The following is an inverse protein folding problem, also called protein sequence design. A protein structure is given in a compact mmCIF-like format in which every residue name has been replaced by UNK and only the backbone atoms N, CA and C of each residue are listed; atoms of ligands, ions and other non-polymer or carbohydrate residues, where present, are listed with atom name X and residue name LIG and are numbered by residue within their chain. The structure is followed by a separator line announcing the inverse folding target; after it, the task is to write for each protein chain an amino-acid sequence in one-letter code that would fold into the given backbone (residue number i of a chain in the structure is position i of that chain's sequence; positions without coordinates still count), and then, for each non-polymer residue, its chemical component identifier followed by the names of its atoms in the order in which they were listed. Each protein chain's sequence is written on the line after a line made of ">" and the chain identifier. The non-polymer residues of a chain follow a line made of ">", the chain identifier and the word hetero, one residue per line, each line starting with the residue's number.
data_IF_933146545474
#
_entry.id   IF_933146545474
#
_cell.length_a   1.000
_cell.length_b   1.000
_cell.length_c   1.000
_cell.angle_alpha   90.00
_cell.angle_beta   90.00
_cell.angle_gamma   90.00
#
_symmetry.space_group_name_H-M   'P 1'
#
loop_
_entity.id
_entity.type
_entity.pdbx_description
1 polymer ?
#
# COMPACT_ATOMS: atom_id res chain seq x y z
N UNK A 1 -49.81 10.61 -26.21
CA UNK A 1 -47.92 10.57 -26.27
C UNK A 1 -47.43 10.87 -25.38
N UNK A 2 -47.38 12.23 -24.86
CA UNK A 2 -46.92 12.57 -23.54
C UNK A 2 -46.72 11.64 -22.11
N UNK A 3 -48.22 10.94 -22.13
CA UNK A 3 -48.51 10.52 -21.22
C UNK A 3 -47.81 8.87 -20.93
N UNK A 4 -47.54 8.48 -22.35
CA UNK A 4 -46.97 7.20 -22.66
C UNK A 4 -45.35 7.12 -22.48
N UNK A 5 -44.63 8.44 -22.64
CA UNK A 5 -43.54 8.34 -23.12
C UNK A 5 -43.26 8.49 -20.64
N UNK A 6 -43.98 9.08 -20.04
CA UNK A 6 -43.66 9.24 -18.54
C UNK A 6 -44.14 8.30 -17.91
N UNK A 7 -44.87 7.27 -18.64
CA UNK A 7 -44.96 5.73 -18.09
C UNK A 7 -43.84 4.68 -18.33
N UNK A 8 -43.62 4.79 -19.20
CA UNK A 8 -41.99 4.21 -20.35
C UNK A 8 -41.28 4.55 -19.24
N UNK A 9 -40.82 6.28 -19.03
CA UNK A 9 -39.25 6.45 -18.17
C UNK A 9 -40.00 5.80 -16.92
N UNK A 10 -40.93 6.15 -15.77
CA UNK A 10 -40.84 5.80 -14.84
C UNK A 10 -41.34 4.10 -14.40
N UNK A 11 -41.12 3.43 -15.79
CA UNK A 11 -40.96 2.01 -15.75
C UNK A 11 -39.30 1.48 -16.12
N UNK A 12 -38.78 2.08 -16.43
CA UNK A 12 -37.15 1.91 -16.39
C UNK A 12 -36.50 2.45 -15.50
N UNK A 13 -36.82 3.47 -14.80
CA UNK A 13 -36.53 3.46 -13.66
C UNK A 13 -36.53 2.52 -12.49
N UNK A 14 -37.86 2.10 -12.68
CA UNK A 14 -38.09 1.14 -11.64
C UNK A 14 -37.24 -0.33 -11.74
N UNK A 15 -36.84 -0.43 -12.74
CA UNK A 15 -35.66 -1.46 -12.80
C UNK A 15 -34.80 -1.04 -11.42
N UNK A 16 -35.05 -2.20 -10.80
CA UNK A 16 -34.33 -2.20 -9.30
C UNK A 16 -32.72 -2.42 -9.51
N UNK A 17 -32.22 -1.97 -9.67
CA UNK A 17 -30.45 -2.38 -10.00
C UNK A 17 -30.03 -3.49 -8.82
N UNK A 18 -29.49 -3.92 -9.01
CA UNK A 18 -29.51 -5.44 -8.28
C UNK A 18 -28.51 -4.73 -6.68
N UNK A 19 -29.53 -4.80 -5.64
CA UNK A 19 -29.03 -3.77 -4.24
C UNK A 19 -27.56 -5.27 -3.88
N UNK A 20 -26.53 -4.57 -4.37
CA UNK A 20 -25.08 -4.88 -3.87
C UNK A 20 -25.52 -5.16 -2.28
N UNK A 21 -26.01 -6.23 -1.81
CA UNK A 21 -25.83 -6.14 -0.31
C UNK A 21 -24.36 -5.82 0.50
N UNK A 22 -24.49 -4.42 1.19
CA UNK A 22 -22.93 -4.13 1.48
C UNK A 22 -22.47 -5.32 2.44
N UNK A 23 -21.60 -5.62 2.12
CA UNK A 23 -21.02 -6.56 2.77
C UNK A 23 -20.46 -6.14 4.53
N UNK A 24 -20.98 -7.23 5.12
CA UNK A 24 -20.98 -6.93 6.78
C UNK A 24 -19.72 -6.38 7.17
N UNK A 25 -20.12 -5.14 8.11
CA UNK A 25 -18.27 -4.67 8.45
C UNK A 25 -16.76 -5.50 8.52
N UNK A 26 -17.06 -6.15 9.35
CA UNK A 26 -16.48 -7.56 9.58
C UNK A 26 -15.71 -8.27 8.31
N UNK A 27 -16.68 -8.33 7.35
CA UNK A 27 -15.93 -9.03 6.13
C UNK A 27 -15.23 -8.10 5.63
N UNK A 28 -15.79 -6.76 5.34
CA UNK A 28 -14.76 -5.75 4.41
C UNK A 28 -13.19 -6.07 5.29
N UNK A 29 -13.54 -5.68 6.62
CA UNK A 29 -12.27 -5.84 6.94
C UNK A 29 -11.39 -7.00 6.82
N UNK A 30 -11.95 -8.03 7.24
CA UNK A 30 -11.09 -9.48 6.53
C UNK A 30 -11.01 -9.46 5.05
N UNK A 31 -11.04 -8.72 4.45
CA UNK A 31 -11.07 -8.97 3.30
C UNK A 31 -9.78 -7.68 2.81
N UNK A 32 -10.01 -7.00 3.16
CA UNK A 32 -8.16 -5.87 3.45
C UNK A 32 -7.38 -6.44 4.15
N UNK A 33 -7.62 -7.05 5.35
CA UNK A 33 -6.61 -7.27 5.88
C UNK A 33 -5.42 -8.58 4.77
N UNK A 34 -6.56 -9.88 4.71
CA UNK A 34 -6.56 -10.55 3.04
C UNK A 34 -5.62 -9.91 2.53
N UNK A 35 -5.80 -8.87 1.78
CA UNK A 35 -5.52 -8.37 0.31
C UNK A 35 -4.19 -7.59 1.16
N UNK A 36 -3.99 -6.66 1.89
CA UNK A 36 -2.62 -6.63 2.49
C UNK A 36 -1.48 -7.73 2.33
N UNK A 37 -1.72 -8.82 3.01
CA UNK A 37 -1.02 -10.01 3.32
C UNK A 37 -0.54 -10.72 2.02
N UNK A 38 -1.65 -10.70 0.91
CA UNK A 38 -1.52 -11.36 -0.44
C UNK A 38 -0.69 -10.25 -1.23
N UNK A 39 -0.95 -9.01 -1.23
CA UNK A 39 0.08 -7.66 -1.18
C UNK A 39 1.78 -7.99 -1.15
N UNK A 40 1.64 -8.33 0.51
CA UNK A 40 3.09 -8.45 1.10
C UNK A 40 3.65 -9.35 0.34
N UNK A 41 2.85 -10.31 0.24
CA UNK A 41 3.66 -11.69 -0.23
C UNK A 41 3.75 -11.52 -1.34
N UNK A 42 2.94 -11.33 -2.16
CA UNK A 42 3.22 -11.35 -3.78
C UNK A 42 4.60 -10.11 -4.06
N UNK A 43 4.36 -9.25 -3.55
CA UNK A 43 5.56 -8.00 -3.65
C UNK A 43 6.97 -8.63 -3.27
N UNK A 44 7.18 -9.23 -1.91
CA UNK A 44 8.15 -10.51 -1.65
C UNK A 44 8.86 -11.45 -2.65
N UNK A 45 7.77 -12.15 -3.10
CA UNK A 45 8.17 -13.48 -4.41
C UNK A 45 8.50 -12.66 -5.32
N UNK A 46 8.21 -11.56 -5.90
CA UNK A 46 8.43 -10.37 -7.01
C UNK A 46 10.05 -10.21 -7.08
N UNK A 47 10.34 -9.62 -5.66
CA UNK A 47 11.58 -8.90 -4.86
C UNK A 47 12.64 -10.17 -5.22
N UNK A 48 12.52 -11.26 -4.31
CA UNK A 48 13.15 -12.91 -4.36
C UNK A 48 13.42 -13.43 -6.13
N UNK A 49 12.76 -13.48 -6.54
CA UNK A 49 12.39 -14.33 -7.53
C UNK A 49 13.07 -13.76 -9.01
N UNK A 50 12.72 -12.50 -9.32
CA UNK A 50 12.89 -11.74 -10.56
C UNK A 50 14.01 -10.65 -10.48
N UNK A 51 13.97 -10.20 -9.41
CA UNK A 51 15.46 -9.32 -9.49
C UNK A 51 16.86 -10.02 -9.85
N UNK A 52 17.06 -10.98 -9.00
CA UNK A 52 18.24 -11.49 -9.28
C UNK A 52 18.38 -12.35 -10.36
N UNK A 53 17.06 -12.53 -11.23
CA UNK A 53 17.53 -13.03 -12.77
C UNK A 53 17.90 -11.73 -13.67
N UNK A 54 17.59 -10.43 -13.38
CA UNK A 54 18.19 -9.08 -14.10
C UNK A 54 19.40 -8.27 -13.79
N UNK A 55 20.45 -9.13 -13.93
CA UNK A 55 22.04 -8.36 -13.69
C UNK A 55 21.96 -7.00 -14.12
N UNK A 56 21.16 -6.26 -14.38
CA UNK A 56 20.79 -4.89 -14.71
C UNK A 56 20.28 -4.09 -13.83
N UNK A 57 19.46 -5.16 -12.88
CA UNK A 57 18.69 -4.57 -12.12
C UNK A 57 19.45 -4.69 -10.61
N UNK A 58 20.84 -4.94 -10.45
CA UNK A 58 21.99 -5.26 -9.25
C UNK A 58 21.28 -4.11 -8.42
N UNK A 59 21.33 -2.99 -8.56
CA UNK A 59 20.42 -1.94 -7.49
C UNK A 59 18.73 -1.73 -6.98
N UNK A 60 18.63 -2.93 -7.34
CA UNK A 60 17.44 -2.92 -6.76
C UNK A 60 16.92 -2.47 -6.31
N UNK A 61 15.65 -1.62 -6.84
CA UNK A 61 14.74 -0.83 -5.61
C UNK A 61 13.71 -1.67 -4.63
N UNK A 62 14.12 -1.70 -3.68
CA UNK A 62 13.31 -2.25 -2.53
C UNK A 62 11.54 -2.36 -2.64
N UNK A 63 11.17 -3.15 -3.26
CA UNK A 63 9.52 -3.32 -3.43
C UNK A 63 9.09 -3.16 -2.64
N UNK A 64 9.40 -3.78 -1.16
CA UNK A 64 8.49 -3.99 -0.12
C UNK A 64 8.51 -2.44 -0.12
N UNK A 65 9.41 -1.30 0.04
CA UNK A 65 9.59 -0.15 0.73
C UNK A 65 8.77 0.82 0.04
N UNK A 66 8.62 0.55 -1.41
CA UNK A 66 7.97 1.61 -2.07
C UNK A 66 6.70 1.15 -1.62
N UNK A 67 6.25 0.02 -1.44
CA UNK A 67 4.52 -0.44 -1.08
C UNK A 67 4.18 0.32 -0.03
N UNK A 68 5.29 -0.20 1.29
CA UNK A 68 5.45 0.71 2.96
C UNK A 68 4.77 1.90 2.34
N UNK A 69 5.91 2.45 1.50
CA UNK A 69 5.24 4.70 1.42
C UNK A 69 4.18 4.55 1.09
N UNK A 70 3.58 3.78 0.04
CA UNK A 70 2.66 3.94 -0.97
C UNK A 70 1.32 3.65 0.38
N UNK A 71 1.28 2.56 0.93
CA UNK A 71 0.14 2.26 1.98
C UNK A 71 0.27 3.12 3.27
N UNK A 72 1.51 3.79 3.64
CA UNK A 72 1.45 5.04 4.60
C UNK A 72 0.93 5.87 4.18
N UNK A 73 1.29 5.76 2.44
CA UNK A 73 0.60 7.70 2.27
C UNK A 73 -0.84 7.50 2.35
N UNK A 74 -1.47 6.08 1.18
CA UNK A 74 -2.90 6.31 0.92
C UNK A 74 -3.84 5.73 1.99
N UNK A 75 -3.32 5.20 3.21
CA UNK A 75 -4.31 4.92 4.06
C UNK A 75 -3.96 5.24 5.32
N UNK A 76 -2.86 6.59 5.82
CA UNK A 76 -2.34 7.13 7.17
C UNK A 76 -1.40 6.14 8.10
N UNK A 77 -1.17 6.63 8.88
CA UNK A 77 -0.28 6.08 9.67
C UNK A 77 -0.23 5.10 10.45
N UNK A 78 -1.39 4.33 10.85
CA UNK A 78 -1.59 3.10 11.74
C UNK A 78 -1.74 2.00 10.19
N UNK A 79 -2.60 2.01 9.25
CA UNK A 79 -1.66 0.88 8.75
C UNK A 79 -0.70 1.00 7.73
N UNK A 80 0.00 1.78 7.61
CA UNK A 80 1.42 2.29 7.13
C UNK A 80 2.58 1.34 8.10
N UNK A 81 2.19 2.01 9.66
CA UNK A 81 2.72 0.90 10.31
C UNK A 81 3.37 -0.46 10.50
N UNK A 82 1.84 -1.07 10.28
CA UNK A 82 1.51 -2.45 10.44
C UNK A 82 1.53 -3.02 8.86
N UNK A 83 1.51 -2.20 8.55
CA UNK A 83 1.97 -2.63 6.77
C UNK A 83 4.11 -3.04 6.55
N UNK A 84 4.44 -1.80 7.48
CA UNK A 84 5.81 -1.91 8.07
C UNK A 84 6.13 -2.77 8.02
N UNK A 85 5.46 -3.02 9.26
CA UNK A 85 6.37 -4.26 10.16
C UNK A 85 6.16 -5.63 9.72
N UNK A 86 4.86 -6.09 8.68
CA UNK A 86 4.80 -6.58 8.23
C UNK A 86 5.79 -6.99 7.00
N UNK A 87 6.25 -6.20 6.40
CA UNK A 87 7.71 -6.22 5.15
C UNK A 87 8.64 -6.44 5.95
N UNK A 88 9.00 -5.66 7.36
CA UNK A 88 10.33 -5.74 8.11
C UNK A 88 10.52 -7.34 8.32
N UNK A 89 9.50 -7.70 8.85
CA UNK A 89 9.19 -9.17 9.39
C UNK A 89 10.04 -10.03 8.54
N UNK A 90 9.50 -9.62 7.32
CA UNK A 90 9.95 -10.49 6.39
C UNK A 90 11.03 -10.56 5.77
N UNK A 91 11.60 -9.15 5.51
CA UNK A 91 12.73 -9.04 5.68
C UNK A 91 13.64 -9.57 6.52
N UNK A 92 13.82 -9.34 7.89
CA UNK A 92 14.43 -9.63 9.33
C UNK A 92 14.22 -11.46 9.08
N UNK A 93 13.27 -12.27 8.47
CA UNK A 93 13.20 -13.46 8.14
C UNK A 93 14.03 -14.18 7.51
N UNK A 94 14.19 -13.34 5.98
CA UNK A 94 15.27 -14.16 5.12
C UNK A 94 16.55 -13.31 5.07
N UNK A 95 16.98 -12.27 5.31
CA UNK A 95 18.23 -11.87 5.29
C UNK A 95 18.77 -11.85 6.41
N UNK A 96 20.35 -12.06 6.49
CA UNK A 96 20.82 -12.64 7.68
C UNK A 96 21.31 -11.16 8.58
N UNK A 97 20.64 -10.44 8.95
CA UNK A 97 21.12 -9.37 9.45
C UNK A 97 20.24 -9.61 10.88
N UNK A 98 20.66 -7.91 11.97
CA UNK A 98 20.16 -8.46 12.92
C UNK A 98 19.05 -8.16 13.02
N UNK A 99 17.74 -9.44 14.01
CA UNK A 99 16.53 -9.39 13.74
C UNK A 99 16.37 -8.02 14.41
N UNK A 100 15.09 -7.71 13.75
CA UNK A 100 13.75 -6.61 14.07
C UNK A 100 14.49 -5.39 13.50
N UNK A 101 15.91 -5.20 13.06
CA UNK A 101 16.21 -4.02 12.25
C UNK A 101 15.74 -3.71 11.18
N UNK A 102 15.44 -4.22 10.18
CA UNK A 102 14.12 -4.13 9.34
C UNK A 102 13.40 -3.66 9.34
N UNK A 103 12.63 -4.39 10.44
CA UNK A 103 11.08 -3.81 10.75
C UNK A 103 10.79 -2.66 11.52
N UNK A 104 11.90 -2.00 12.39
CA UNK A 104 12.35 -1.41 13.12
C UNK A 104 12.10 0.04 11.75
N UNK A 105 12.87 0.25 10.83
CA UNK A 105 12.85 0.68 9.86
C UNK A 105 11.98 0.44 9.19
N UNK A 106 11.38 -0.24 9.03
CA UNK A 106 10.10 -0.02 7.76
C UNK A 106 8.97 0.26 8.65
N UNK A 107 8.83 0.04 9.92
CA UNK A 107 7.60 0.74 10.76
C UNK A 107 7.77 2.51 10.79
N UNK A 108 9.14 3.03 11.25
CA UNK A 108 9.12 4.47 11.30
C UNK A 108 8.78 4.87 9.53
N UNK A 109 9.34 4.47 8.68
CA UNK A 109 8.67 4.64 7.34
C UNK A 109 7.42 4.73 6.94
N UNK A 110 6.85 3.79 7.27
CA UNK A 110 5.52 3.09 7.43
C UNK A 110 4.56 4.36 7.83
N UNK A 111 5.13 4.78 9.45
CA UNK A 111 4.78 5.82 10.68
C UNK A 111 5.39 7.46 9.73
N UNK A 112 6.21 7.69 9.25
CA UNK A 112 6.75 9.01 8.69
C UNK A 112 5.65 9.50 7.48
N UNK A 113 5.74 8.45 6.77
CA UNK A 113 4.62 8.64 5.25
C UNK A 113 3.25 8.89 5.60
N UNK A 114 2.89 8.22 6.90
CA UNK A 114 1.12 8.28 7.04
C UNK A 114 1.00 9.47 7.86
N UNK A 115 1.99 9.59 8.53
CA UNK A 115 1.72 11.22 9.18
C UNK A 115 1.93 12.20 8.04
N UNK A 116 3.00 12.38 7.56
CA UNK A 116 2.81 13.69 6.66
C UNK A 116 1.82 13.34 5.36
N UNK A 117 1.55 12.40 4.99
CA UNK A 117 -0.35 12.44 4.49
C UNK A 117 -1.29 12.93 4.47
N UNK A 118 -0.98 13.59 6.18
CA UNK A 118 -2.46 13.71 6.70
C UNK A 118 -1.90 15.68 6.57
N UNK A 119 -0.79 15.78 6.31
CA UNK A 119 -0.83 17.66 6.11
C UNK A 119 -0.65 17.63 4.88
N UNK A 120 -1.08 16.75 3.57
CA UNK A 120 -1.11 16.82 2.35
C UNK A 120 -2.65 16.68 2.25
N UNK A 121 -3.33 17.47 2.09
CA UNK A 121 -4.60 17.40 1.69
C UNK A 121 -4.58 18.25 0.43
N UNK A 122 -3.56 19.39 0.28
CA UNK A 122 -4.05 20.14 -1.79
C UNK A 122 -2.54 20.25 -1.85
N UNK A 123 -2.63 19.87 -3.24
CA UNK A 123 -2.43 20.36 -5.04
C UNK A 123 -0.85 19.83 -5.08
N UNK A 124 0.19 19.40 -4.33
CA UNK A 124 1.09 19.21 -4.92
C UNK A 124 2.05 18.17 -4.53
N UNK A 125 1.96 17.63 -5.91
CA UNK A 125 2.51 16.16 -6.49
C UNK A 125 4.21 15.90 -6.46
N UNK A 126 5.08 17.38 -6.18
CA UNK A 126 6.55 17.44 -5.83
C UNK A 126 6.57 16.66 -4.30
N UNK A 127 5.84 16.86 -3.37
CA UNK A 127 6.50 16.49 -2.35
C UNK A 127 6.23 15.06 -1.96
N UNK A 128 5.20 14.06 -2.47
CA UNK A 128 5.38 12.31 -2.30
C UNK A 128 6.23 11.99 -3.23
N UNK A 129 6.62 13.00 -4.46
CA UNK A 129 8.28 12.76 -4.60
C UNK A 129 9.48 12.45 -3.82
N UNK A 130 9.62 13.94 -3.40
CA UNK A 130 10.87 14.41 -2.31
C UNK A 130 10.71 13.43 -0.97
N UNK A 131 9.48 12.83 -0.42
CA UNK A 131 9.52 12.18 0.61
C UNK A 131 9.78 10.82 0.07
N UNK A 132 9.48 10.04 -1.23
CA UNK A 132 9.98 9.07 -1.77
C UNK A 132 11.99 9.04 -1.60
N UNK A 133 12.86 9.45 -2.25
CA UNK A 133 13.78 10.17 -2.43
C UNK A 133 13.89 10.53 -1.10
N UNK A 134 13.58 10.69 -0.14
CA UNK A 134 14.01 11.18 1.42
C UNK A 134 14.19 9.44 2.33
N UNK A 135 13.23 8.98 1.82
CA UNK A 135 13.17 7.56 2.44
C UNK A 135 13.83 6.75 1.73
N UNK A 136 14.31 6.76 0.54
CA UNK A 136 15.27 6.21 0.05
C UNK A 136 16.90 6.56 0.52
N UNK A 137 16.91 7.87 0.69
CA UNK A 137 18.54 7.89 1.28
C UNK A 137 18.19 7.70 2.85
N UNK A 138 17.02 7.49 3.33
CA UNK A 138 17.58 6.74 5.06
C UNK A 138 17.69 5.33 4.54
N UNK A 139 16.95 4.64 4.05
CA UNK A 139 17.21 3.21 3.82
C UNK A 139 18.56 3.08 3.25
N UNK A 140 19.68 4.28 1.85
CA UNK A 140 20.75 3.88 1.57
C UNK A 140 21.66 3.90 2.50
N UNK A 141 21.66 5.16 3.31
CA UNK A 141 22.99 5.74 4.45
C UNK A 141 22.46 4.18 5.43
N UNK A 142 21.39 3.35 5.99
CA UNK A 142 20.87 2.69 7.01
C UNK A 142 21.59 1.62 6.42
N UNK A 143 22.11 0.83 4.87
CA UNK A 143 22.47 -0.51 4.59
C UNK A 143 24.11 0.12 4.61
N UNK A 144 24.62 1.19 4.47
CA UNK A 144 26.32 1.42 4.42
C UNK A 144 26.60 2.14 5.90
N UNK A 145 25.73 1.89 6.60
CA UNK A 145 26.35 2.42 8.25
C UNK A 145 26.28 1.03 8.99
#
# INVERSE_FOLDING_TARGET
>A
MQVEVRQAMNAVTKRKLPKFKPLKRKTKQRLRILFYIASLGLAFLIQTSVFPLIPFLAASPNLLLILTFSFGFLHGSLPGMIYGLGAGLLMDLFYSGPFGFYSLVFVLIGYLNGFFSRFYYEEYITLPMFMCVFNLLIYHIYIYV
#
